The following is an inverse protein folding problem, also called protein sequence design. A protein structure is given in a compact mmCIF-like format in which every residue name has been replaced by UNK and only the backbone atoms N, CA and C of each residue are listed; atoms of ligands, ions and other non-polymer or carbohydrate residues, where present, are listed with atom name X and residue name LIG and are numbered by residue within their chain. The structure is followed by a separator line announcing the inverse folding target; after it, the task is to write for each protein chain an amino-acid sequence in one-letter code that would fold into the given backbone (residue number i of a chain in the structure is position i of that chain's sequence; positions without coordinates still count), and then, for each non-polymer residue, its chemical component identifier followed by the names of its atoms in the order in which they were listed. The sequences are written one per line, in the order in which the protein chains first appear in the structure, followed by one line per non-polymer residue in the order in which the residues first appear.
data_IF_822699831636
#
_entry.id   IF_822699831636
#
_cell.length_a   1.000
_cell.length_b   1.000
_cell.length_c   1.000
_cell.angle_alpha   90.00
_cell.angle_beta   90.00
_cell.angle_gamma   90.00
#
_symmetry.space_group_name_H-M   'P 1'
#
loop_
_entity.id
_entity.type
_entity.pdbx_description
1 polymer ?
#
# COMPACT_ATOMS: atom_id res chain seq x y z
N UNK A 1 -11.54 0.25 -12.31
CA UNK A 1 -12.20 1.31 -13.09
C UNK A 1 -12.39 1.11 -14.51
N UNK A 2 -12.96 -0.10 -15.03
CA UNK A 2 -13.08 -0.03 -16.15
C UNK A 2 -14.12 0.43 -16.88
N UNK A 3 -15.68 0.20 -16.32
CA UNK A 3 -16.67 1.25 -16.04
C UNK A 3 -16.61 2.32 -17.02
N UNK A 4 -15.92 3.23 -16.51
CA UNK A 4 -15.88 4.63 -17.18
C UNK A 4 -14.30 4.85 -18.40
N UNK A 5 -13.94 4.03 -18.08
CA UNK A 5 -12.77 4.10 -19.49
C UNK A 5 -12.76 2.99 -20.75
N UNK A 6 -13.73 2.23 -20.76
CA UNK A 6 -13.54 1.58 -21.77
C UNK A 6 -14.56 1.66 -22.66
N UNK A 7 -14.04 2.05 -23.89
CA UNK A 7 -14.91 2.37 -24.99
C UNK A 7 -16.57 1.43 -25.38
N UNK A 8 -16.50 0.36 -24.77
CA UNK A 8 -17.48 -0.86 -25.06
C UNK A 8 -18.58 -0.49 -23.72
N UNK A 9 -18.27 0.38 -23.33
CA UNK A 9 -19.54 0.72 -21.83
C UNK A 9 -20.28 1.96 -22.44
N UNK A 10 -21.36 1.93 -21.29
CA UNK A 10 -22.28 2.75 -22.05
C UNK A 10 -22.16 4.28 -21.50
N UNK A 11 -21.22 4.26 -20.24
CA UNK A 11 -20.71 5.81 -19.32
C UNK A 11 -19.44 6.19 -19.97
N UNK A 12 -18.76 5.64 -21.24
CA UNK A 12 -17.52 5.82 -21.34
C UNK A 12 -17.27 7.22 -21.59
N UNK A 13 -18.43 8.10 -22.20
CA UNK A 13 -18.06 9.28 -22.68
C UNK A 13 -19.11 10.42 -21.91
N UNK A 14 -19.64 10.02 -20.62
CA UNK A 14 -20.41 10.96 -19.59
C UNK A 14 -19.89 11.09 -18.55
N UNK A 15 -18.34 11.35 -18.42
CA UNK A 15 -17.88 11.24 -17.51
C UNK A 15 -16.11 11.80 -17.56
N UNK A 16 -16.10 12.77 -16.58
CA UNK A 16 -14.62 13.69 -17.34
C UNK A 16 -13.67 12.83 -16.58
N UNK A 17 -12.42 11.98 -16.53
CA UNK A 17 -11.32 11.22 -15.62
C UNK A 17 -10.68 12.02 -15.75
N UNK A 18 -10.15 12.01 -14.53
CA UNK A 18 -9.42 12.74 -13.72
C UNK A 18 -8.44 12.16 -12.92
N UNK A 19 -7.11 12.42 -13.23
CA UNK A 19 -6.06 12.11 -12.50
C UNK A 19 -5.52 12.51 -11.30
N UNK A 20 -5.70 12.25 -10.02
CA UNK A 20 -5.14 12.94 -8.93
C UNK A 20 -3.80 12.57 -8.85
N UNK A 21 -2.57 13.22 -8.63
CA UNK A 21 -1.21 13.14 -8.40
C UNK A 21 -1.48 13.10 -7.26
N UNK A 22 -0.52 12.21 -6.35
CA UNK A 22 -0.12 12.02 -4.90
C UNK A 22 0.20 13.61 -4.38
N UNK A 23 -0.54 14.09 -2.98
CA UNK A 23 -0.36 15.27 -2.25
C UNK A 23 0.95 15.00 -2.07
N UNK A 24 1.47 15.96 -2.04
CA UNK A 24 3.35 16.06 -1.67
C UNK A 24 3.80 16.07 -0.08
N UNK A 25 4.71 15.48 0.25
CA UNK A 25 5.11 15.53 1.48
C UNK A 25 5.64 16.74 2.02
N UNK A 26 5.85 17.70 1.48
CA UNK A 26 5.34 18.89 2.32
C UNK A 26 3.93 19.54 2.67
N UNK A 27 3.12 19.09 1.64
CA UNK A 27 1.75 19.59 2.02
C UNK A 27 1.39 18.44 3.34
N UNK A 28 1.81 17.48 3.39
CA UNK A 28 1.20 15.98 4.72
C UNK A 28 2.35 16.81 6.03
N UNK A 29 3.51 17.21 5.50
CA UNK A 29 3.72 18.07 6.65
C UNK A 29 3.18 19.17 7.76
N UNK A 30 2.82 19.85 6.73
CA UNK A 30 2.22 20.82 6.86
C UNK A 30 0.66 20.28 7.65
N UNK A 31 0.20 19.62 7.39
CA UNK A 31 -1.45 19.70 7.37
C UNK A 31 -0.95 18.42 9.04
N UNK A 32 -0.28 17.53 8.84
CA UNK A 32 0.24 16.95 10.05
C UNK A 32 0.40 17.97 11.52
N UNK A 33 1.27 19.16 10.88
CA UNK A 33 1.46 19.87 11.93
C UNK A 33 0.21 20.63 12.39
N UNK A 34 -0.47 21.23 11.60
CA UNK A 34 -1.76 21.36 11.92
C UNK A 34 -2.54 21.20 13.20
N UNK A 35 -2.73 19.39 12.51
CA UNK A 35 -3.47 18.86 13.32
C UNK A 35 -2.74 18.26 14.57
N UNK A 36 -1.68 18.20 15.14
CA UNK A 36 -0.89 18.03 16.53
C UNK A 36 -0.99 19.19 17.09
N UNK A 37 -0.54 20.33 16.50
CA UNK A 37 -0.66 21.78 17.28
C UNK A 37 -1.99 21.63 17.83
N UNK A 38 -3.41 21.62 17.28
CA UNK A 38 -4.66 22.29 16.90
C UNK A 38 -5.26 21.25 18.94
N UNK A 39 -4.43 20.05 19.24
CA UNK A 39 -4.55 19.76 20.31
C UNK A 39 -3.66 19.51 21.23
N UNK A 40 -2.51 20.84 20.94
CA UNK A 40 -1.49 20.83 21.88
C UNK A 40 -0.41 20.09 22.06
N UNK A 41 -0.31 19.28 20.74
CA UNK A 41 0.54 18.38 20.58
C UNK A 41 2.24 19.04 19.57
N UNK A 42 2.88 18.07 19.41
CA UNK A 42 3.88 18.29 18.78
C UNK A 42 4.28 17.11 17.51
N UNK A 43 4.96 17.12 16.25
CA UNK A 43 5.35 16.56 14.79
C UNK A 43 6.61 16.61 14.02
N UNK A 44 7.70 15.82 14.39
CA UNK A 44 8.82 16.05 13.63
C UNK A 44 9.06 16.29 12.19
N UNK A 45 9.12 17.07 11.59
CA UNK A 45 8.73 16.86 10.06
C UNK A 45 9.67 15.70 9.48
N UNK A 46 10.77 15.17 10.27
CA UNK A 46 11.33 13.82 9.78
C UNK A 46 10.20 12.37 10.23
N UNK A 47 9.59 12.71 10.92
CA UNK A 47 8.20 11.29 11.42
C UNK A 47 7.43 11.13 9.89
N UNK A 48 7.12 12.75 9.68
CA UNK A 48 6.03 12.64 8.75
C UNK A 48 6.94 12.00 7.03
N UNK A 49 7.97 12.64 7.11
CA UNK A 49 8.58 12.38 5.79
C UNK A 49 8.95 10.77 5.70
N UNK A 50 9.47 10.35 6.90
CA UNK A 50 9.57 8.73 7.23
C UNK A 50 8.59 7.85 6.96
N UNK A 51 7.38 8.25 7.21
CA UNK A 51 5.91 7.54 7.21
C UNK A 51 5.92 7.61 5.57
N UNK A 52 6.13 8.95 4.87
CA UNK A 52 5.60 9.15 3.51
C UNK A 52 6.42 8.41 2.44
N UNK A 53 8.01 8.33 2.83
CA UNK A 53 8.91 7.41 2.08
C UNK A 53 8.61 5.93 2.08
N UNK A 54 8.12 5.21 3.31
CA UNK A 54 7.68 3.78 3.52
C UNK A 54 6.89 3.07 2.88
N UNK A 55 5.89 4.35 2.66
CA UNK A 55 4.96 3.86 2.11
C UNK A 55 4.27 4.32 0.56
N UNK A 56 5.11 5.02 -0.23
CA UNK A 56 4.92 5.64 -1.59
C UNK A 56 4.32 6.81 -1.78
N UNK A 57 3.93 7.31 -0.57
CA UNK A 57 3.04 8.71 -0.35
C UNK A 57 1.12 7.47 -0.27
N UNK A 58 1.06 6.83 -0.58
CA UNK A 58 -0.14 5.91 -0.21
C UNK A 58 -1.16 7.11 0.73
N UNK A 59 -2.18 7.65 0.56
CA UNK A 59 -2.89 8.54 1.50
C UNK A 59 -3.85 7.66 2.60
N UNK A 60 -4.17 6.70 2.01
CA UNK A 60 -4.76 5.80 3.35
C UNK A 60 -3.68 5.21 4.14
N UNK A 61 -2.56 4.58 4.13
CA UNK A 61 -1.25 4.55 4.88
C UNK A 61 -0.90 5.34 5.97
N UNK A 62 -0.42 6.59 4.83
CA UNK A 62 -0.33 7.91 6.04
C UNK A 62 -1.16 8.04 7.17
N UNK A 63 -1.94 8.28 6.38
CA UNK A 63 -3.52 8.74 7.55
C UNK A 63 -3.53 7.45 8.78
N UNK A 64 -3.26 6.33 8.11
CA UNK A 64 -3.95 5.93 9.12
C UNK A 64 -2.32 5.40 10.45
N UNK A 65 -1.41 5.49 10.01
CA UNK A 65 -0.23 5.63 10.74
C UNK A 65 0.00 7.06 11.73
N UNK A 66 -0.32 8.31 10.86
CA UNK A 66 -0.37 9.49 11.85
C UNK A 66 -1.47 9.43 12.37
N UNK A 67 -2.44 8.83 12.62
CA UNK A 67 -3.51 8.84 13.57
C UNK A 67 -3.17 8.16 14.85
N UNK A 68 -1.88 6.75 14.41
CA UNK A 68 -2.07 6.10 15.61
C UNK A 68 -0.53 6.87 16.47
N UNK A 69 0.38 7.19 15.82
CA UNK A 69 1.22 8.72 16.07
C UNK A 69 0.72 9.45 16.62
N UNK A 70 -0.41 10.58 16.78
CA UNK A 70 -0.89 11.13 17.31
C UNK A 70 -1.76 10.62 18.31
N UNK A 71 -2.49 9.14 18.39
CA UNK A 71 -3.23 8.64 19.58
C UNK A 71 -2.03 8.53 20.81
N UNK A 72 -1.02 8.00 20.26
CA UNK A 72 0.16 8.10 20.69
C UNK A 72 1.17 9.18 21.62
N UNK A 73 0.64 10.01 20.99
CA UNK A 73 1.34 11.17 21.70
C UNK A 73 0.50 11.93 22.56
N UNK A 74 1.26 12.03 23.73
CA UNK A 74 0.51 12.70 24.73
C UNK A 74 0.32 14.50 24.92
N UNK A 75 -0.56 14.94 25.25
CA UNK A 75 -0.81 16.26 25.54
C UNK A 75 0.45 17.24 25.75
N UNK A 76 1.18 17.85 25.01
CA UNK A 76 2.44 18.90 25.48
C UNK A 76 3.77 17.94 24.86
N UNK A 77 3.15 17.05 24.20
CA UNK A 77 4.32 15.80 24.15
C UNK A 77 4.30 15.95 22.41
N UNK A 78 5.54 15.78 21.79
CA UNK A 78 6.02 15.57 20.78
C UNK A 78 6.35 14.24 20.47
N UNK A 79 5.72 13.66 19.06
CA UNK A 79 5.95 12.93 17.90
C UNK A 79 7.46 12.84 17.22
N UNK A 80 8.22 11.62 17.81
CA UNK A 80 9.74 11.58 17.05
C UNK A 80 9.68 10.40 15.94
N UNK A 81 10.52 10.51 15.08
CA UNK A 81 10.95 9.48 14.07
C UNK A 81 10.78 8.16 14.79
N UNK A 82 11.34 8.24 15.53
CA UNK A 82 11.92 6.44 16.39
C UNK A 82 10.07 5.99 17.10
N UNK A 83 9.09 6.90 16.40
CA UNK A 83 7.58 6.35 17.36
C UNK A 83 7.33 5.66 15.96
N UNK A 84 7.50 5.94 14.79
CA UNK A 84 7.28 5.30 13.39
C UNK A 84 6.79 3.74 13.56
N UNK A 85 8.27 3.15 13.68
CA UNK A 85 7.94 1.86 13.71
C UNK A 85 7.15 1.42 14.24
N UNK A 86 6.97 1.69 15.74
CA UNK A 86 6.43 1.22 16.52
C UNK A 86 4.95 1.54 16.73
N UNK A 87 4.57 2.54 15.81
CA UNK A 87 2.98 2.94 15.24
C UNK A 87 3.16 1.76 14.26
N UNK A 88 3.97 1.76 13.16
CA UNK A 88 3.79 0.51 12.02
C UNK A 88 3.51 -0.95 12.71
N UNK A 89 4.11 -1.70 13.50
CA UNK A 89 4.24 -2.86 14.07
C UNK A 89 2.88 -2.74 15.30
N UNK A 90 2.67 -2.05 15.76
CA UNK A 90 1.01 -1.89 16.55
C UNK A 90 0.14 -2.43 15.77
N UNK A 91 0.04 -1.72 14.07
CA UNK A 91 -1.11 -1.63 13.50
C UNK A 91 -1.08 -3.41 12.64
N UNK A 92 0.78 -3.64 12.15
CA UNK A 92 0.60 -5.14 11.75
C UNK A 92 0.07 -6.44 13.12
N UNK A 93 0.25 -6.22 14.15
CA UNK A 93 0.02 -6.80 15.42
C UNK A 93 -1.78 -6.76 15.77
N UNK A 94 -2.47 -5.63 15.43
CA UNK A 94 -3.53 -5.67 15.20
C UNK A 94 -4.98 -5.89 14.30
N UNK A 95 -3.64 -6.34 12.85
CA UNK A 95 -4.53 -6.52 11.55
C UNK A 95 -3.82 -8.00 11.48
N UNK A 96 -2.94 -8.76 12.73
CA UNK A 96 -2.17 -10.05 12.01
C UNK A 96 -3.02 -11.15 11.91
N UNK A 97 -4.40 -11.21 12.44
CA UNK A 97 -5.11 -12.85 12.11
C UNK A 97 -5.44 -12.29 10.82
N UNK A 98 -6.35 -11.04 11.11
CA UNK A 98 -6.82 -10.50 9.37
C UNK A 98 -5.97 -11.02 8.15
N UNK A 99 -5.24 -10.36 7.83
CA UNK A 99 -3.56 -11.09 7.50
C UNK A 99 -3.66 -12.36 6.84
N UNK A 100 -3.46 -12.87 8.14
CA UNK A 100 -3.31 -14.35 7.91
C UNK A 100 -4.41 -15.06 7.66
N UNK A 101 -6.11 -14.60 7.78
CA UNK A 101 -7.22 -15.06 7.31
C UNK A 101 -7.22 -14.91 6.05
N UNK A 102 -6.79 -13.99 5.37
CA UNK A 102 -6.62 -13.62 3.83
C UNK A 102 -5.88 -14.27 3.20
N UNK A 103 -4.78 -14.90 3.50
CA UNK A 103 -3.59 -15.29 2.93
C UNK A 103 -4.21 -16.76 3.00
N UNK A 104 -4.54 -17.50 3.86
CA UNK A 104 -5.44 -18.41 3.84
C UNK A 104 -6.55 -18.76 2.71
N UNK A 105 -7.17 -17.99 2.45
CA UNK A 105 -8.38 -17.69 1.55
C UNK A 105 -7.84 -17.80 0.09
N UNK A 106 -6.39 -17.21 -0.09
CA UNK A 106 -5.91 -17.14 -1.03
C UNK A 106 -5.47 -18.72 -1.93
N UNK A 107 -6.15 -19.06 -3.25
CA UNK A 107 -5.58 -20.56 -3.59
C UNK A 107 -4.22 -20.31 -3.61
N UNK A 108 -3.30 -21.52 -3.18
CA UNK A 108 -2.10 -22.35 -3.53
C UNK A 108 -0.99 -20.74 -4.00
N UNK A 109 -1.64 -21.42 -5.80
CA UNK A 109 -0.94 -20.58 -6.70
C UNK A 109 -0.63 -19.10 -6.90
N UNK A 110 -1.54 -18.73 -6.49
CA UNK A 110 -1.83 -17.05 -5.88
C UNK A 110 -1.45 -16.67 -5.09
N UNK A 111 -1.42 -17.63 -4.07
CA UNK A 111 -0.42 -17.12 -2.99
C UNK A 111 0.68 -17.36 -2.78
N UNK A 112 1.63 -18.01 -3.39
CA UNK A 112 3.18 -17.92 -4.47
C UNK A 112 3.24 -16.64 -4.80
N UNK A 113 2.50 -16.31 -5.88
CA UNK A 113 2.71 -15.30 -6.44
C UNK A 113 2.52 -14.12 -5.58
N UNK A 114 1.52 -14.10 -4.60
CA UNK A 114 1.88 -12.91 -4.18
C UNK A 114 2.48 -12.52 -3.38
N UNK A 115 3.33 -13.58 -2.41
CA UNK A 115 4.28 -13.82 -1.77
C UNK A 115 5.78 -13.27 -2.14
N UNK A 116 5.88 -13.55 -3.74
CA UNK A 116 6.47 -13.37 -4.82
C UNK A 116 6.89 -11.67 -4.65
N UNK A 117 5.66 -11.23 -5.40
CA UNK A 117 6.01 -10.11 -5.60
C UNK A 117 5.62 -9.36 -4.40
N UNK A 118 5.42 -9.48 -2.75
CA UNK A 118 5.45 -8.53 -1.81
C UNK A 118 6.85 -8.79 -1.50
N UNK A 119 7.97 -9.94 -1.31
CA UNK A 119 9.45 -9.68 -1.38
C UNK A 119 10.07 -8.72 -2.72
N UNK A 120 9.67 -8.46 -3.73
CA UNK A 120 9.90 -7.53 -4.28
C UNK A 120 9.37 -6.00 -4.19
N UNK A 121 8.45 -5.83 -3.13
CA UNK A 121 8.33 -4.60 -3.19
C UNK A 121 7.53 -3.97 -4.22
N UNK A 122 8.30 -3.84 -6.02
CA UNK A 122 7.73 -3.44 -6.90
C UNK A 122 8.66 -4.20 -8.03
N UNK A 123 7.76 -5.54 -8.14
CA UNK A 123 7.80 -6.23 -9.28
C UNK A 123 7.26 -6.23 -10.27
N UNK A 124 8.59 -6.71 -11.37
CA UNK A 124 8.85 -6.23 -13.06
C UNK A 124 9.08 -7.41 -13.57
N UNK A 125 8.46 -8.11 -14.80
CA UNK A 125 9.05 -8.93 -15.86
C UNK A 125 8.97 -10.56 -14.93
N UNK A 126 7.55 -10.30 -14.07
CA UNK A 126 6.67 -11.80 -13.08
C UNK A 126 7.44 -12.91 -14.09
N UNK A 127 6.72 -13.00 -15.09
CA UNK A 127 6.62 -14.60 -16.04
C UNK A 127 8.37 -14.59 -16.53
N UNK A 128 9.32 -13.95 -16.55
CA UNK A 128 10.70 -13.73 -17.22
C UNK A 128 11.22 -15.10 -15.96
N UNK A 129 12.33 -15.76 -16.63
CA UNK A 129 12.71 -16.35 -16.34
C UNK A 129 13.35 -16.56 -14.61
N UNK A 130 14.19 -14.99 -14.70
CA UNK A 130 14.68 -14.89 -13.65
C UNK A 130 13.90 -14.72 -12.52
N UNK A 131 12.76 -13.88 -12.54
CA UNK A 131 12.17 -13.85 -11.59
C UNK A 131 11.23 -15.50 -11.06
N UNK A 132 10.82 -16.18 -12.06
CA UNK A 132 10.35 -17.45 -11.70
C UNK A 132 11.72 -18.49 -11.18
N UNK A 133 12.55 -18.33 -11.67
CA UNK A 133 13.68 -19.05 -10.75
C UNK A 133 14.02 -18.33 -9.42
N UNK A 134 14.05 -17.29 -8.93
CA UNK A 134 14.31 -16.25 -8.06
C UNK A 134 13.08 -16.96 -6.87
N UNK A 135 12.12 -17.07 -7.01
CA UNK A 135 11.24 -17.34 -6.44
C UNK A 135 10.36 -18.55 -6.32
N UNK A 136 11.13 -19.73 -6.94
CA UNK A 136 10.83 -21.13 -7.29
C UNK A 136 9.54 -21.37 -7.83
N UNK A 137 8.81 -20.03 -8.82
CA UNK A 137 7.42 -20.08 -9.02
C UNK A 137 7.56 -21.27 -10.43
N UNK A 138 6.66 -21.80 -10.63
CA UNK A 138 6.14 -22.53 -11.98
C UNK A 138 6.08 -21.67 -13.13
N UNK A 139 5.19 -22.35 -14.23
CA UNK A 139 5.45 -21.65 -15.46
C UNK A 139 5.00 -20.46 -15.54
N UNK A 140 5.05 -19.80 -16.34
CA UNK A 140 4.59 -18.50 -16.81
C UNK A 140 3.10 -18.42 -16.94
N UNK A 141 2.64 -19.40 -17.65
CA UNK A 141 0.96 -19.51 -17.60
C UNK A 141 0.21 -19.54 -16.10
N UNK A 142 0.80 -20.68 -15.58
CA UNK A 142 0.25 -20.44 -14.00
C UNK A 142 0.29 -19.50 -13.54
N UNK A 143 1.60 -18.39 -13.72
CA UNK A 143 1.60 -17.19 -13.17
C UNK A 143 0.44 -16.21 -13.33
N UNK A 144 0.25 -16.27 -14.68
CA UNK A 144 -0.24 -15.70 -15.14
C UNK A 144 -1.87 -15.47 -14.78
N UNK A 145 -2.39 -16.81 -15.09
CA UNK A 145 -3.30 -17.29 -14.14
C UNK A 145 -3.63 -16.09 -12.58
N UNK A 146 -2.50 -17.03 -12.16
CA UNK A 146 -2.15 -16.22 -10.95
C UNK A 146 -2.67 -14.51 -10.41
N UNK A 147 -2.07 -13.92 -11.60
CA UNK A 147 -2.11 -12.86 -11.82
C UNK A 147 -3.50 -12.38 -12.19
N UNK A 148 -4.30 -12.91 -12.66
CA UNK A 148 -5.28 -12.38 -13.34
C UNK A 148 -6.32 -12.46 -11.62
N UNK A 149 -6.15 -13.79 -10.82
CA UNK A 149 -6.89 -13.95 -9.83
C UNK A 149 -6.66 -12.87 -8.77
N UNK A 150 -5.33 -12.52 -8.42
CA UNK A 150 -4.77 -11.33 -7.47
C UNK A 150 -5.45 -10.23 -8.15
N UNK A 151 -5.24 -9.57 -8.86
CA UNK A 151 -6.10 -8.68 -9.65
C UNK A 151 -7.50 -8.42 -9.71
N UNK A 152 -8.49 -9.35 -10.04
CA UNK A 152 -9.55 -9.54 -9.91
C UNK A 152 -10.09 -9.62 -8.36
N UNK A 153 -9.29 -9.72 -7.46
CA UNK A 153 -9.80 -9.78 -5.79
C UNK A 153 -9.16 -8.79 -5.26
N UNK A 154 -8.48 -7.63 -6.41
CA UNK A 154 -7.96 -6.32 -5.25
C UNK A 154 -6.54 -6.69 -4.01
N UNK A 155 -5.82 -7.74 -4.66
CA UNK A 155 -4.58 -8.03 -3.49
C UNK A 155 -3.38 -7.57 -4.43
N UNK A 156 -3.15 -7.54 -5.50
CA UNK A 156 -1.90 -6.88 -6.00
C UNK A 156 -2.93 -5.88 -7.37
N UNK A 157 -2.14 -4.36 -7.57
CA UNK A 157 -2.47 -3.53 -8.42
C UNK A 157 -1.08 -3.46 -9.66
N UNK A 158 -0.96 -3.18 -10.84
CA UNK A 158 -0.40 -3.19 -11.71
C UNK A 158 -0.99 -1.74 -12.47
N UNK A 159 0.88 -1.10 -12.63
CA UNK A 159 0.73 0.21 -13.00
C UNK A 159 2.24 -0.21 -14.25
N UNK A 160 1.69 0.06 -15.40
CA UNK A 160 3.09 0.14 -16.47
C UNK A 160 4.42 -1.42 -16.42
N UNK A 161 3.01 -2.40 -16.16
CA UNK A 161 4.04 -3.54 -15.93
C UNK A 161 4.45 -3.89 -14.53
N UNK A 162 4.31 -2.80 -13.19
CA UNK A 162 5.13 -2.77 -12.24
C UNK A 162 3.87 -3.03 -11.13
N UNK A 163 3.62 -4.05 -10.97
CA UNK A 163 3.56 -5.31 -9.68
C UNK A 163 3.63 -4.67 -8.61
N UNK A 164 2.51 -4.74 -7.57
CA UNK A 164 2.81 -4.03 -6.04
C UNK A 164 1.59 -4.79 -5.31
N UNK A 165 1.79 -4.84 -3.93
CA UNK A 165 0.63 -5.15 -3.45
C UNK A 165 -0.03 -3.76 -3.18
N UNK A 166 -1.53 -4.38 -3.03
CA UNK A 166 -2.76 -3.10 -3.06
C UNK A 166 -2.61 -2.09 -1.92
N UNK A 167 -2.34 -3.51 -0.35
CA UNK A 167 -2.36 -2.62 0.88
C UNK A 167 -0.81 -3.30 1.47
N UNK A 168 0.21 -2.15 1.26
CA UNK A 168 0.91 -2.34 1.83
C UNK A 168 1.59 -2.48 3.11
N UNK A 169 0.42 -2.84 3.80
CA UNK A 169 0.66 -3.22 5.35
C UNK A 169 0.36 -5.14 5.18
N UNK A 170 -0.33 -4.90 4.12
CA UNK A 170 -0.54 -6.56 3.94
C UNK A 170 0.96 -7.20 3.33
N UNK A 171 2.30 -6.44 3.08
CA UNK A 171 3.26 -6.70 1.79
C UNK A 171 4.56 -6.94 2.92
#
# INVERSE_FOLDING_TARGET
GEIFTSPSRPFYQSVLVMNLKPISVEKYTEFAKMQFDRYGKSIEDEAVVAVYERFDAVTSCLQRILNVLFLKTLPGGKCTCDMVDDAINYILEMFSETYQDLLERIPEKQREVFIAIAKEGKAKAITGKTFIKKHHLQTSSVINAAVRGLLEKDFITVDKGVYTIYDPFFA
#
